data_IF_725817554284
#
_entry.id   IF_725817554284
#
_cell.length_a   1.000
_cell.length_b   1.000
_cell.length_c   1.000
_cell.angle_alpha   90.00
_cell.angle_beta   90.00
_cell.angle_gamma   90.00
#
_symmetry.space_group_name_H-M   'P 1'
#
loop_
_entity.id
_entity.type
_entity.pdbx_description
1 polymer ?
#
# COMPACT_ATOMS: atom_id res chain seq x y z
N UNK A 1 36.19 -3.28 47.58
CA UNK A 1 36.57 -1.67 48.66
C UNK A 1 37.75 -1.27 47.90
N UNK A 2 37.43 -0.34 46.76
CA UNK A 2 38.48 0.36 46.01
C UNK A 2 37.69 1.18 45.27
N UNK A 3 37.67 2.71 44.79
CA UNK A 3 38.69 3.52 45.62
C UNK A 3 37.40 4.86 45.01
N UNK A 4 37.16 5.69 46.48
CA UNK A 4 37.05 6.75 46.37
C UNK A 4 37.50 7.84 46.39
N UNK A 5 38.92 8.03 45.62
CA UNK A 5 39.83 8.88 46.04
C UNK A 5 39.97 9.97 45.02
N UNK A 6 38.87 10.16 43.43
CA UNK A 6 38.46 11.07 42.86
C UNK A 6 38.15 12.33 43.04
N UNK A 7 37.24 12.40 44.69
CA UNK A 7 36.82 13.71 44.71
C UNK A 7 37.93 13.89 45.96
N UNK A 8 39.18 13.88 46.07
CA UNK A 8 39.89 14.46 47.19
C UNK A 8 40.75 15.57 46.60
N UNK A 9 40.52 16.06 45.47
CA UNK A 9 41.03 17.65 45.21
C UNK A 9 40.13 18.70 45.29
N UNK A 10 38.77 18.47 45.62
CA UNK A 10 37.91 19.32 45.69
C UNK A 10 37.77 20.02 46.80
N UNK A 11 38.16 20.98 47.32
CA UNK A 11 38.05 22.55 48.08
C UNK A 11 36.42 21.71 48.81
N UNK A 12 36.98 21.74 50.27
CA UNK A 12 35.60 21.34 51.25
C UNK A 12 34.05 21.95 51.12
N UNK A 13 34.10 23.23 50.27
CA UNK A 13 33.08 23.38 49.87
C UNK A 13 31.76 23.17 49.17
N UNK A 14 32.98 22.46 47.42
CA UNK A 14 32.95 22.10 46.55
C UNK A 14 31.75 20.92 47.39
N UNK A 15 31.89 19.83 48.00
CA UNK A 15 31.53 18.84 48.16
C UNK A 15 30.89 18.81 49.12
N UNK A 16 30.31 20.07 50.08
CA UNK A 16 28.77 20.00 50.56
C UNK A 16 27.72 20.32 49.52
N UNK A 17 28.18 21.64 48.22
CA UNK A 17 27.24 21.63 47.16
C UNK A 17 27.03 20.60 46.11
N UNK A 18 27.91 19.25 45.54
CA UNK A 18 27.60 18.45 45.25
C UNK A 18 26.72 17.22 45.91
N UNK A 19 26.93 17.29 47.22
CA UNK A 19 26.02 16.21 48.38
C UNK A 19 24.31 16.88 47.95
N UNK A 20 24.14 18.24 48.23
CA UNK A 20 23.07 18.70 48.01
C UNK A 20 22.11 18.55 46.93
N UNK A 21 22.88 18.95 45.65
CA UNK A 21 22.35 18.84 44.20
C UNK A 21 22.17 17.50 43.68
N UNK A 22 23.08 16.36 44.18
CA UNK A 22 22.54 15.01 43.46
C UNK A 22 21.07 14.64 44.11
N UNK A 23 20.46 14.49 44.66
CA UNK A 23 19.13 14.26 44.62
C UNK A 23 18.60 15.00 43.50
N UNK A 24 18.27 16.56 43.76
CA UNK A 24 18.02 16.68 41.96
C UNK A 24 18.17 16.34 41.07
N UNK A 25 19.77 16.14 40.69
CA UNK A 25 20.53 15.74 39.78
C UNK A 25 19.90 14.33 39.10
N UNK A 26 19.91 13.20 40.05
CA UNK A 26 19.10 12.11 39.81
C UNK A 26 18.06 12.28 39.63
N UNK A 27 16.78 12.94 40.34
CA UNK A 27 15.31 12.78 39.37
C UNK A 27 15.43 13.35 38.41
N UNK A 28 15.99 14.34 37.99
CA UNK A 28 15.72 15.03 36.85
C UNK A 28 16.39 14.13 35.72
N UNK A 29 17.30 13.17 35.94
CA UNK A 29 18.18 12.17 34.89
C UNK A 29 16.96 11.28 34.50
N UNK A 30 16.53 10.41 35.89
CA UNK A 30 15.58 10.04 35.98
C UNK A 30 13.72 10.63 34.70
N UNK A 31 13.36 11.54 35.29
CA UNK A 31 12.83 12.49 34.01
C UNK A 31 13.02 12.45 32.79
N UNK A 32 14.33 12.83 32.72
CA UNK A 32 14.68 12.98 30.84
C UNK A 32 14.80 11.28 30.32
N UNK A 33 15.27 10.31 31.24
CA UNK A 33 15.28 9.20 30.33
C UNK A 33 14.03 8.65 30.05
N UNK A 34 12.92 8.73 31.50
CA UNK A 34 11.11 8.22 31.16
C UNK A 34 10.84 9.08 29.97
N UNK A 35 10.94 10.27 29.87
CA UNK A 35 10.70 11.37 28.51
C UNK A 35 11.16 10.51 27.27
N UNK A 36 12.25 10.41 26.99
CA UNK A 36 13.30 9.61 25.75
C UNK A 36 12.51 8.70 25.61
N UNK A 37 11.88 7.75 26.31
CA UNK A 37 11.69 6.34 26.61
C UNK A 37 10.15 6.31 26.03
N UNK A 38 8.82 7.36 26.81
CA UNK A 38 7.91 7.69 26.07
C UNK A 38 7.82 8.31 24.82
N UNK A 39 8.71 9.54 24.56
CA UNK A 39 8.59 9.57 23.25
C UNK A 39 8.99 9.02 22.05
N UNK A 40 9.85 8.00 22.28
CA UNK A 40 10.30 6.92 21.29
C UNK A 40 9.03 6.03 21.06
N UNK A 41 8.26 5.48 22.30
CA UNK A 41 7.01 4.35 22.23
C UNK A 41 6.11 5.49 21.53
N UNK A 42 5.63 6.78 21.69
CA UNK A 42 4.54 7.15 20.74
C UNK A 42 4.54 7.46 19.01
N UNK A 43 6.37 7.74 19.24
CA UNK A 43 6.67 8.19 17.85
C UNK A 43 6.42 6.77 17.17
N UNK A 44 6.90 5.77 17.65
CA UNK A 44 6.88 4.25 16.84
C UNK A 44 5.72 3.67 16.71
N UNK A 45 4.73 4.04 17.56
CA UNK A 45 3.13 3.66 17.37
C UNK A 45 2.49 4.45 16.37
N UNK A 46 2.91 5.53 16.64
CA UNK A 46 2.10 6.44 15.46
C UNK A 46 2.76 6.26 13.90
N UNK A 47 4.07 6.02 13.81
CA UNK A 47 4.38 5.98 12.33
C UNK A 47 3.74 4.49 11.95
N UNK A 48 3.97 3.05 12.91
CA UNK A 48 3.10 1.95 12.57
C UNK A 48 1.80 2.07 12.59
N UNK A 49 0.94 2.67 13.08
CA UNK A 49 -0.27 2.73 12.64
C UNK A 49 -0.57 3.63 11.67
N UNK A 50 0.21 4.91 11.26
CA UNK A 50 0.04 5.67 9.79
C UNK A 50 0.11 4.78 8.54
N UNK A 51 1.68 3.39 8.70
CA UNK A 51 1.57 3.05 7.29
C UNK A 51 0.77 1.69 7.47
N UNK A 52 0.53 1.01 8.54
CA UNK A 52 -1.07 -0.09 8.41
C UNK A 52 -2.11 0.78 7.53
N UNK A 53 -2.31 2.04 7.78
CA UNK A 53 -3.64 2.58 7.65
C UNK A 53 -3.61 3.27 5.81
N UNK A 54 -2.26 3.27 5.80
CA UNK A 54 -2.00 3.76 4.39
C UNK A 54 -1.93 2.37 3.40
N UNK A 55 -1.94 1.43 3.86
CA UNK A 55 -1.44 0.05 3.13
C UNK A 55 -2.87 -0.66 3.22
N UNK A 56 -3.63 -0.31 3.88
CA UNK A 56 -5.11 -0.56 4.20
C UNK A 56 -5.35 0.23 3.18
N UNK A 57 -5.92 1.13 2.91
CA UNK A 57 -6.04 2.42 2.29
C UNK A 57 -5.66 2.22 0.76
N UNK A 58 -4.37 1.30 0.42
CA UNK A 58 -4.00 1.40 -0.79
C UNK A 58 -3.95 -0.12 -1.54
N UNK A 59 -4.47 -1.08 -0.19
CA UNK A 59 -5.36 -2.05 -0.75
C UNK A 59 -6.67 -1.89 -0.88
N UNK A 60 -7.92 -1.21 -0.15
CA UNK A 60 -9.08 -0.90 -0.32
C UNK A 60 -9.05 -0.38 -2.35
N UNK A 61 -8.02 0.69 -2.20
CA UNK A 61 -8.23 1.65 -3.67
C UNK A 61 -8.13 0.88 -4.76
N UNK A 62 -7.01 -0.01 -4.49
CA UNK A 62 -6.59 -1.21 -5.98
C UNK A 62 -7.71 -1.98 -5.47
N UNK A 63 -8.30 -2.80 -4.70
CA UNK A 63 -9.55 -3.68 -4.74
C UNK A 63 -10.51 -2.67 -5.81
N UNK A 64 -11.17 -1.61 -5.52
CA UNK A 64 -12.48 -0.91 -5.93
C UNK A 64 -12.02 -0.81 -7.46
N UNK A 65 -10.94 -0.37 -8.02
CA UNK A 65 -9.92 -0.47 -9.32
C UNK A 65 -10.12 -1.67 -10.03
N UNK A 66 -9.62 -2.76 -9.08
CA UNK A 66 -10.20 -3.88 -9.73
C UNK A 66 -11.66 -4.20 -9.90
N UNK A 67 -12.64 -4.32 -9.00
CA UNK A 67 -13.81 -4.23 -9.19
C UNK A 67 -14.83 -3.64 -9.98
N UNK A 68 -14.23 -2.72 -10.33
CA UNK A 68 -14.79 -1.53 -11.74
C UNK A 68 -14.12 -2.46 -12.88
N UNK A 69 -12.75 -2.88 -12.76
CA UNK A 69 -12.52 -3.28 -14.16
C UNK A 69 -13.17 -4.50 -14.74
N UNK A 70 -13.72 -5.38 -13.22
CA UNK A 70 -14.25 -6.59 -13.69
C UNK A 70 -15.94 -6.43 -13.51
N UNK A 71 -16.57 -5.29 -13.25
CA UNK A 71 -17.67 -5.25 -13.68
C UNK A 71 -17.85 -4.41 -15.01
N UNK A 72 -16.55 -3.47 -15.99
CA UNK A 72 -16.75 -3.42 -17.28
C UNK A 72 -16.58 -4.22 -17.91
N UNK A 73 -15.79 -5.20 -17.84
CA UNK A 73 -15.85 -6.85 -18.74
C UNK A 73 -17.30 -7.75 -18.13
N UNK A 74 -17.29 -7.62 -16.88
CA UNK A 74 -18.59 -8.26 -17.27
C UNK A 74 -20.07 -8.05 -18.22
N UNK A 75 -19.80 -6.91 -18.11
CA UNK A 75 -21.33 -6.13 -18.47
C UNK A 75 -21.09 -5.95 -20.21
N UNK A 76 -19.88 -6.15 -20.26
CA UNK A 76 -19.39 -6.23 -21.51
C UNK A 76 -19.50 -7.65 -22.07
N UNK A 77 -19.21 -8.82 -21.75
CA UNK A 77 -19.71 -10.33 -21.42
C UNK A 77 -21.43 -10.25 -21.90
N UNK A 78 -22.01 -9.46 -21.03
CA UNK A 78 -23.07 -9.62 -21.14
C UNK A 78 -23.62 -9.56 -22.38
N UNK A 79 -23.52 -8.01 -22.54
CA UNK A 79 -24.00 -7.46 -23.69
C UNK A 79 -23.52 -8.03 -24.93
N UNK A 80 -22.39 -9.07 -25.18
CA UNK A 80 -21.76 -9.94 -26.07
C UNK A 80 -22.54 -11.33 -26.17
N UNK A 81 -22.62 -11.66 -24.61
CA UNK A 81 -23.75 -13.25 -25.20
C UNK A 81 -24.98 -13.13 -24.99
N UNK A 82 -25.41 -11.82 -25.44
CA UNK A 82 -26.87 -11.45 -25.40
C UNK A 82 -27.22 -11.90 -27.66
N UNK A 83 -25.92 -11.68 -27.94
CA UNK A 83 -25.96 -11.45 -29.31
C UNK A 83 -24.76 -12.32 -29.71
N UNK A 84 -24.96 -13.59 -28.82
CA UNK A 84 -24.27 -15.45 -28.92
C UNK A 84 -24.97 -15.57 -30.41
N UNK A 85 -23.51 -16.43 -31.13
CA UNK A 85 -24.41 -16.89 -32.47
C UNK A 85 -23.94 -15.73 -33.81
N UNK A 86 -24.10 -14.57 -33.44
CA UNK A 86 -23.37 -13.46 -34.66
C UNK A 86 -22.35 -12.65 -34.38
N UNK A 87 -21.42 -13.28 -34.93
CA UNK A 87 -19.92 -12.49 -34.92
C UNK A 87 -19.88 -10.94 -35.23
N UNK A 88 -20.74 -10.79 -36.37
CA UNK A 88 -20.55 -9.31 -37.30
C UNK A 88 -21.25 -8.54 -35.95
N UNK A 89 -22.40 -9.13 -35.28
CA UNK A 89 -22.80 -8.01 -34.57
C UNK A 89 -22.22 -8.00 -33.17
N UNK A 90 -21.83 -8.99 -32.41
CA UNK A 90 -20.50 -9.00 -31.64
C UNK A 90 -19.20 -8.11 -31.65
N UNK A 91 -18.52 -8.01 -33.03
CA UNK A 91 -17.69 -7.17 -33.41
C UNK A 91 -17.84 -5.80 -33.23
N UNK A 92 -18.97 -5.72 -34.07
CA UNK A 92 -19.94 -4.37 -33.92
C UNK A 92 -19.50 -3.90 -32.81
N UNK A 93 -20.10 -4.71 -31.69
CA UNK A 93 -20.63 -4.42 -30.32
C UNK A 93 -19.17 -3.86 -29.82
N UNK A 94 -18.37 -4.74 -29.88
CA UNK A 94 -16.68 -4.83 -29.31
C UNK A 94 -16.14 -3.13 -30.17
N UNK A 95 -16.36 -2.68 -31.17
CA UNK A 95 -16.16 -1.67 -31.94
C UNK A 95 -16.43 -0.54 -31.19
N UNK A 96 -17.90 -0.58 -31.12
CA UNK A 96 -18.82 0.51 -30.34
C UNK A 96 -18.24 1.01 -28.84
N UNK A 97 -17.66 -0.46 -28.14
CA UNK A 97 -17.50 -0.34 -26.83
C UNK A 97 -15.77 -0.01 -26.61
N UNK A 98 -15.06 -0.05 -27.87
CA UNK A 98 -13.68 0.50 -27.46
C UNK A 98 -13.14 1.19 -26.62
N UNK A 99 -14.15 2.65 -27.06
CA UNK A 99 -13.87 3.87 -26.01
C UNK A 99 -13.74 3.19 -24.30
N UNK A 100 -14.46 2.95 -24.35
CA UNK A 100 -15.05 2.32 -22.88
C UNK A 100 -13.48 1.23 -22.31
N UNK A 101 -13.21 0.45 -23.32
CA UNK A 101 -12.44 -0.83 -22.91
C UNK A 101 -10.94 -0.19 -23.30
N UNK A 102 -10.55 1.45 -23.65
CA UNK A 102 -8.99 1.80 -23.48
C UNK A 102 -8.78 1.68 -22.18
N UNK A 103 -9.12 1.75 -20.92
CA UNK A 103 -8.50 1.34 -19.68
C UNK A 103 -7.27 0.36 -20.22
N UNK A 104 -8.01 -0.91 -20.73
CA UNK A 104 -7.31 -2.12 -20.94
C UNK A 104 -5.79 -2.04 -22.08
N UNK A 105 -4.98 -1.43 -21.50
CA UNK A 105 -3.88 -1.15 -22.23
C UNK A 105 -3.24 -2.09 -23.22
N UNK A 106 -3.63 -3.43 -23.10
CA UNK A 106 -3.64 -4.78 -23.37
C UNK A 106 -4.55 -4.97 -24.09
N UNK A 107 -5.65 -4.38 -24.48
CA UNK A 107 -6.86 -4.75 -25.56
C UNK A 107 -7.47 -5.75 -24.67
N UNK A 108 -8.65 -6.28 -25.68
CA UNK A 108 -9.94 -7.38 -24.70
C UNK A 108 -10.07 -7.87 -26.24
N UNK A 109 -9.98 -8.93 -25.82
CA UNK A 109 -10.43 -10.05 -26.36
C UNK A 109 -11.47 -10.64 -26.07
N UNK A 110 -12.70 -11.15 -27.24
CA UNK A 110 -13.52 -12.37 -27.31
C UNK A 110 -12.92 -13.62 -27.59
N UNK A 111 -13.01 -14.71 -26.46
CA UNK A 111 -12.83 -16.15 -27.18
C UNK A 111 -13.95 -16.88 -27.10
N UNK A 112 -13.77 -17.72 -28.20
CA UNK A 112 -14.85 -19.09 -28.59
C UNK A 112 -14.42 -20.17 -27.29
N UNK A 113 -15.42 -21.06 -27.60
CA UNK A 113 -15.70 -22.41 -26.66
C UNK A 113 -14.35 -23.10 -26.89
N UNK A 114 -12.94 -22.90 -27.58
CA UNK A 114 -12.30 -23.72 -27.95
C UNK A 114 -11.49 -22.62 -27.24
N UNK A 115 -11.43 -21.65 -26.67
CA UNK A 115 -10.60 -20.34 -25.82
C UNK A 115 -9.87 -19.72 -27.20
N UNK A 116 -10.36 -19.65 -28.59
CA UNK A 116 -9.69 -19.20 -29.95
C UNK A 116 -10.06 -17.77 -29.69
N UNK A 117 -9.35 -16.99 -30.02
CA UNK A 117 -9.30 -15.42 -30.12
C UNK A 117 -10.42 -14.83 -30.95
N UNK A 118 -11.66 -14.75 -31.31
CA UNK A 118 -12.69 -14.65 -32.10
C UNK A 118 -12.84 -12.64 -33.02
N UNK A 119 -12.98 -12.41 -31.71
CA UNK A 119 -12.80 -10.83 -31.66
C UNK A 119 -11.81 -10.40 -30.86
N UNK A 120 -11.43 -9.15 -30.94
CA UNK A 120 -10.32 -7.87 -30.56
C UNK A 120 -10.66 -6.82 -30.74
N UNK A 121 -10.13 -6.02 -29.67
CA UNK A 121 -9.75 -4.38 -29.95
C UNK A 121 -8.88 -4.22 -30.49
N UNK A 122 -8.73 -2.84 -31.09
CA UNK A 122 -7.30 -2.39 -32.37
C UNK A 122 -6.26 -2.80 -31.48
N UNK A 123 -6.18 -2.55 -29.87
CA UNK A 123 -4.77 -2.34 -29.19
C UNK A 123 -4.67 -4.31 -29.37
N UNK A 124 -5.07 -5.02 -29.09
CA UNK A 124 -5.29 -6.45 -29.21
C UNK A 124 -5.04 -7.34 -30.30
N UNK A 125 -5.87 -6.48 -31.90
CA UNK A 125 -6.10 -7.23 -32.95
C UNK A 125 -5.25 -8.13 -33.40
N UNK A 126 -3.80 -8.14 -33.07
CA UNK A 126 -2.60 -8.93 -33.27
C UNK A 126 -2.65 -10.13 -32.77
N UNK A 127 -3.87 -10.46 -31.97
CA UNK A 127 -3.90 -11.59 -30.97
C UNK A 127 -5.44 -12.19 -31.73
N UNK A 128 -5.83 -12.00 -32.88
CA UNK A 128 -6.85 -12.60 -33.34
C UNK A 128 -6.11 -13.88 -34.09
N UNK A 129 -7.43 -15.08 -33.64
CA UNK A 129 -6.75 -16.46 -34.27
C UNK A 129 -5.69 -17.19 -33.07
N UNK A 130 -5.45 -16.35 -31.95
CA UNK A 130 -4.27 -16.90 -30.83
C UNK A 130 -5.71 -17.63 -30.01
N UNK A 131 -5.16 -19.18 -29.16
CA UNK A 131 -5.58 -20.01 -28.77
C UNK A 131 -4.92 -19.75 -27.41
N UNK A 132 -5.36 -19.61 -26.20
CA UNK A 132 -5.75 -19.74 -25.19
C UNK A 132 -5.86 -20.66 -23.87
N UNK A 133 -5.94 -21.78 -24.49
CA UNK A 133 -7.08 -23.04 -23.44
C UNK A 133 -5.73 -23.47 -23.26
#
# INVERSE_FOLDING_TARGET
>A
MRDKRWLAGLRFQNRMTVITLLPVIAVTLIGIVVAVVAYRGLTRDVVVERNTALVRLAADGAQQELEGQLNLLLSTADALSRRAGDLTAQRALLEDWEPLLQSFEGGVNLLDSNGVAVAATTNARSRLGHNYA
#
